data_IF_346598729280
#
_entry.id   IF_346598729280
#
_cell.length_a   1.000
_cell.length_b   1.000
_cell.length_c   1.000
_cell.angle_alpha   90.00
_cell.angle_beta   90.00
_cell.angle_gamma   90.00
#
_symmetry.space_group_name_H-M   'P 1'
#
loop_
_entity.id
_entity.type
_entity.pdbx_description
1 polymer ?
#
# COMPACT_ATOMS: atom_id res chain seq x y z
N UNK A 1 12.27 15.00 -10.44
CA UNK A 1 11.22 14.90 -9.61
C UNK A 1 11.45 13.86 -9.58
N UNK A 2 11.33 13.37 -8.41
CA UNK A 2 11.51 11.83 -7.10
C UNK A 2 10.30 10.87 -6.91
N UNK A 3 10.50 9.50 -7.07
CA UNK A 3 9.10 8.87 -6.64
C UNK A 3 8.56 9.66 -5.72
N UNK A 4 9.45 10.10 -4.44
CA UNK A 4 8.89 10.67 -3.00
C UNK A 4 7.20 11.36 -3.66
N UNK A 5 8.06 12.15 -4.47
CA UNK A 5 7.60 13.49 -4.87
C UNK A 5 6.53 13.10 -5.82
N UNK A 6 6.11 12.14 -7.07
CA UNK A 6 5.20 11.63 -7.50
C UNK A 6 4.01 11.10 -6.86
N UNK A 7 4.60 10.33 -6.08
CA UNK A 7 3.51 9.48 -4.77
C UNK A 7 3.11 10.21 -3.68
N UNK A 8 3.72 11.53 -3.34
CA UNK A 8 3.15 12.13 -2.45
C UNK A 8 2.28 13.71 -3.39
N UNK A 9 2.15 13.41 -4.91
CA UNK A 9 1.10 14.10 -5.21
C UNK A 9 -0.13 13.84 -5.75
N UNK A 10 0.25 11.57 -5.74
CA UNK A 10 -0.83 11.19 -5.95
C UNK A 10 -1.63 11.18 -4.88
N UNK A 11 -0.85 10.73 -3.37
CA UNK A 11 -1.67 10.62 -2.12
C UNK A 11 -2.37 12.21 -2.08
N UNK A 12 -1.73 13.39 -2.63
CA UNK A 12 -3.11 14.42 -2.52
C UNK A 12 -4.04 14.77 -3.21
N UNK A 13 -3.87 14.05 -4.62
CA UNK A 13 -5.09 14.19 -5.24
C UNK A 13 -6.18 13.16 -4.65
N UNK A 14 -5.75 12.25 -4.30
CA UNK A 14 -6.63 11.46 -3.44
C UNK A 14 -7.38 11.98 -2.03
N UNK A 15 -6.88 13.36 -2.22
CA UNK A 15 -8.01 13.90 -1.21
C UNK A 15 -7.17 13.90 0.42
N UNK A 16 -5.61 13.42 0.50
CA UNK A 16 -4.93 13.14 1.73
C UNK A 16 -4.58 14.62 2.10
N UNK A 17 -4.23 15.45 3.65
CA UNK A 17 -3.53 16.46 3.69
C UNK A 17 -1.88 16.41 3.47
N UNK A 18 -1.31 17.85 2.78
CA UNK A 18 -0.27 17.48 2.59
C UNK A 18 0.72 16.52 3.81
N UNK A 19 1.00 16.85 4.41
CA UNK A 19 1.58 15.97 5.17
C UNK A 19 1.29 14.44 5.35
N UNK A 20 0.19 14.18 5.32
CA UNK A 20 -0.55 12.81 5.61
C UNK A 20 -0.11 12.25 4.41
N UNK A 21 -0.24 12.85 3.15
CA UNK A 21 0.24 12.70 1.76
C UNK A 21 1.64 12.13 1.84
N UNK A 22 2.93 12.84 2.18
CA UNK A 22 4.12 12.67 2.52
C UNK A 22 4.57 11.49 3.60
N UNK A 23 3.41 11.42 4.30
CA UNK A 23 3.71 9.82 5.28
C UNK A 23 3.49 8.69 4.57
N UNK A 24 2.46 8.83 3.57
CA UNK A 24 1.46 7.93 2.89
C UNK A 24 2.31 7.02 2.06
N UNK A 25 3.41 8.33 1.25
CA UNK A 25 4.17 8.58 0.20
C UNK A 25 5.68 7.29 0.66
N UNK A 26 5.74 7.68 1.39
CA UNK A 26 6.90 7.31 2.75
C UNK A 26 6.91 5.79 2.96
N UNK A 27 5.59 5.75 3.87
CA UNK A 27 5.18 3.99 3.94
C UNK A 27 5.09 3.29 2.86
N UNK A 28 4.25 3.93 1.14
CA UNK A 28 4.17 3.23 0.16
C UNK A 28 5.29 2.47 -0.30
N UNK A 29 6.69 3.67 -0.84
CA UNK A 29 8.21 3.30 -0.85
C UNK A 29 8.73 2.38 0.03
N UNK A 30 8.69 2.14 1.30
CA UNK A 30 9.30 1.46 2.39
C UNK A 30 8.41 0.06 1.99
N UNK A 31 6.93 -0.24 1.58
CA UNK A 31 6.46 -1.28 1.37
C UNK A 31 6.88 -2.04 0.01
N UNK A 32 6.52 -1.33 -0.90
CA UNK A 32 6.96 -1.69 -2.49
C UNK A 32 7.81 -2.55 -2.34
N UNK A 33 9.36 -2.05 -1.27
CA UNK A 33 10.56 -2.39 -1.52
C UNK A 33 10.55 -3.83 -0.56
N UNK A 34 10.12 -3.71 0.69
CA UNK A 34 9.79 -4.81 1.79
C UNK A 34 8.71 -5.97 0.78
N UNK A 35 7.87 -5.93 -0.24
CA UNK A 35 6.30 -6.44 -0.96
C UNK A 35 7.71 -7.13 -1.95
N UNK A 36 8.29 -6.63 -2.50
CA UNK A 36 9.26 -7.09 -3.85
C UNK A 36 9.98 -8.20 -3.30
N UNK A 37 10.94 -7.95 -2.50
CA UNK A 37 11.54 -8.89 -1.71
C UNK A 37 11.06 -10.38 -0.99
N UNK A 38 9.55 -9.59 -0.09
CA UNK A 38 8.99 -10.57 0.10
C UNK A 38 8.36 -12.18 -0.90
N UNK A 39 8.00 -11.40 -1.91
CA UNK A 39 7.54 -11.77 -2.96
C UNK A 39 7.96 -12.32 -4.20
N UNK A 40 9.31 -11.76 -4.39
CA UNK A 40 10.45 -12.10 -5.48
C UNK A 40 9.78 -11.31 -6.65
N UNK A 41 9.03 -10.31 -6.44
CA UNK A 41 8.17 -9.59 -8.11
C UNK A 41 9.31 -8.30 -8.23
N UNK A 42 9.13 -7.45 -8.97
CA UNK A 42 9.97 -5.89 -9.33
C UNK A 42 9.20 -5.44 -8.35
N UNK A 43 9.93 -3.98 -8.19
CA UNK A 43 9.88 -2.50 -7.15
C UNK A 43 8.96 -2.55 -7.74
N UNK A 44 8.32 -2.67 -9.25
CA UNK A 44 7.50 -1.58 -9.82
C UNK A 44 6.21 -2.51 -9.79
N UNK A 45 6.16 -3.87 -9.69
CA UNK A 45 5.00 -4.66 -9.67
C UNK A 45 4.40 -4.17 -8.26
N UNK A 46 5.19 -4.34 -7.02
CA UNK A 46 5.27 -4.10 -5.72
C UNK A 46 4.38 -2.65 -5.56
N UNK A 47 4.59 -1.87 -6.37
CA UNK A 47 4.48 -0.37 -6.11
C UNK A 47 3.10 -0.39 -7.04
N UNK A 48 2.81 -0.65 -8.04
CA UNK A 48 1.31 -0.77 -9.35
C UNK A 48 0.15 -1.64 -8.04
N UNK A 49 0.98 -2.39 -7.26
CA UNK A 49 -0.08 -3.63 -6.57
C UNK A 49 -0.57 -2.72 -5.57
N UNK A 50 0.89 -1.69 -4.60
CA UNK A 50 0.22 -0.81 -3.49
C UNK A 50 -0.82 0.13 -3.68
N UNK A 51 -0.58 0.88 -5.13
CA UNK A 51 -1.08 1.96 -5.66
C UNK A 51 -2.52 1.66 -6.22
N UNK A 52 -2.75 0.68 -6.82
CA UNK A 52 -4.49 -0.05 -6.70
C UNK A 52 -4.88 -0.29 -5.60
N UNK A 53 -4.17 -0.96 -4.56
CA UNK A 53 -5.13 -1.31 -3.43
C UNK A 53 -5.14 0.51 -2.40
N UNK A 54 -4.50 1.31 -3.04
CA UNK A 54 -4.45 2.51 -2.34
C UNK A 54 -5.33 3.61 -2.65
N UNK A 55 -5.82 3.31 -3.83
CA UNK A 55 -7.14 3.87 -4.86
C UNK A 55 -8.29 3.27 -4.52
N UNK A 56 -8.46 1.62 -4.30
CA UNK A 56 -9.76 1.00 -3.60
C UNK A 56 -9.75 1.93 -2.44
N UNK A 57 -9.29 2.38 -1.80
CA UNK A 57 -9.58 2.20 -0.08
C UNK A 57 -9.55 3.96 -0.26
N UNK A 58 -9.40 4.75 -1.27
CA UNK A 58 -9.98 6.14 -1.07
C UNK A 58 -11.29 6.03 -1.66
N UNK A 59 -11.65 4.90 -2.33
CA UNK A 59 -12.79 5.00 -2.94
C UNK A 59 -14.01 4.27 -2.09
N UNK A 60 -13.67 3.74 -1.09
CA UNK A 60 -14.31 3.38 -0.11
C UNK A 60 -14.95 1.61 -0.18
N UNK A 61 -13.52 1.46 -1.31
CA UNK A 61 -13.81 -0.01 -1.60
C UNK A 61 -13.05 -1.06 -1.00
N UNK A 62 -13.14 -1.93 -0.15
CA UNK A 62 -12.38 -3.31 0.27
C UNK A 62 -12.39 -4.33 -0.91
N UNK A 63 -10.54 -4.53 -1.39
CA UNK A 63 -10.40 -5.47 -2.30
C UNK A 63 -10.50 -6.69 -1.36
N UNK A 64 -10.83 -7.67 -2.05
CA UNK A 64 -11.10 -9.43 -1.91
C UNK A 64 -9.99 -9.70 -0.65
N UNK A 65 -10.55 -10.13 0.44
CA UNK A 65 -9.74 -10.04 1.67
C UNK A 65 -9.39 -9.20 2.50
N UNK A 66 -9.86 -8.06 2.02
CA UNK A 66 -9.64 -6.90 3.00
C UNK A 66 -11.11 -6.88 4.14
N UNK A 67 -12.43 -7.84 3.33
CA UNK A 67 -13.69 -8.02 4.20
C UNK A 67 -13.77 -8.12 5.52
N UNK A 68 -13.97 -7.02 6.44
CA UNK A 68 -13.92 -6.88 7.26
C UNK A 68 -13.94 -7.57 8.60
N UNK A 69 -11.96 -8.55 8.84
CA UNK A 69 -11.40 -8.90 9.53
C UNK A 69 -11.58 -7.97 10.76
N UNK A 70 -12.27 -9.10 11.79
CA UNK A 70 -11.90 -8.87 13.39
C UNK A 70 -10.36 -8.34 13.35
N UNK A 71 -9.64 -7.43 13.97
CA UNK A 71 -8.32 -7.38 13.96
C UNK A 71 -7.91 -8.79 15.02
N UNK A 72 -6.52 -8.84 13.83
CA UNK A 72 -5.97 -10.61 14.60
C UNK A 72 -5.82 -10.22 15.68
N UNK A 73 -6.47 -10.98 16.78
CA UNK A 73 -5.82 -10.87 18.01
C UNK A 73 -4.58 -12.07 18.45
N UNK A 74 -3.73 -11.53 18.85
CA UNK A 74 -1.98 -11.90 18.81
C UNK A 74 -1.81 -12.88 18.52
N UNK A 75 -0.69 -13.31 17.20
CA UNK A 75 -0.14 -14.64 17.19
C UNK A 75 -0.85 -15.81 16.71
N UNK A 76 -0.19 -16.86 16.08
CA UNK A 76 1.12 -16.73 14.74
C UNK A 76 0.86 -17.32 13.67
N UNK A 77 1.30 -16.76 12.70
CA UNK A 77 1.62 -17.95 11.97
C UNK A 77 0.32 -19.12 10.82
N UNK A 78 -0.17 -18.72 9.95
CA UNK A 78 -0.15 -19.82 8.47
C UNK A 78 -0.26 -19.05 7.44
N UNK A 79 1.01 -19.36 6.58
CA UNK A 79 0.64 -19.80 4.92
C UNK A 79 -0.62 -20.02 3.86
N UNK A 80 -0.63 -18.64 3.35
CA UNK A 80 -1.39 -19.21 2.10
C UNK A 80 -0.48 -18.80 0.94
N UNK A 81 -0.44 -19.83 -0.11
CA UNK A 81 -0.04 -20.04 -1.43
C UNK A 81 0.16 -18.72 -2.11
N UNK A 82 1.04 -18.47 -2.97
CA UNK A 82 0.96 -18.39 -4.68
C UNK A 82 1.73 -19.17 -5.43
#
# INVERSE_FOLDING_TARGET
>A
MTDLERVTALCRKLGAAPEQAATMARQLLKRSEQLASERGCSHVEAMEYLLRLTIQGASGEAPPGFEGGVPPADKPEANDRC
#
